data_IF_826625648582
#
_entry.id   IF_826625648582
#
_cell.length_a   1.000
_cell.length_b   1.000
_cell.length_c   1.000
_cell.angle_alpha   90.00
_cell.angle_beta   90.00
_cell.angle_gamma   90.00
#
_symmetry.space_group_name_H-M   'P 1'
#
loop_
_entity.id
_entity.type
_entity.pdbx_description
1 polymer ?
#
# COMPACT_ATOMS: atom_id res chain seq x y z
N UNK A 1 -78.94 15.56 32.58
CA UNK A 1 -78.15 14.50 32.67
C UNK A 1 -78.17 13.29 32.19
N UNK A 2 -77.18 13.24 30.73
CA UNK A 2 -76.12 12.20 31.10
C UNK A 2 -76.58 10.92 30.59
N UNK A 3 -76.00 10.11 29.96
CA UNK A 3 -74.63 10.16 28.84
C UNK A 3 -74.69 8.60 27.67
N UNK A 4 -74.89 9.12 26.65
CA UNK A 4 -73.61 8.75 26.04
C UNK A 4 -73.20 7.54 25.29
N UNK A 5 -73.60 6.63 24.28
CA UNK A 5 -73.33 5.40 23.86
C UNK A 5 -71.54 4.71 23.84
N UNK A 6 -71.53 3.39 24.00
CA UNK A 6 -70.29 3.10 23.82
C UNK A 6 -70.66 1.88 22.45
N UNK A 7 -70.39 2.31 21.30
CA UNK A 7 -70.30 0.90 20.54
C UNK A 7 -68.69 0.73 19.76
N UNK A 8 -68.31 -0.29 20.52
CA UNK A 8 -67.39 -0.47 20.07
C UNK A 8 -67.49 -1.52 18.66
N UNK A 9 -66.97 -0.97 17.42
CA UNK A 9 -66.93 -1.40 16.25
C UNK A 9 -65.51 -1.72 16.01
N UNK A 10 -65.17 -2.94 16.25
CA UNK A 10 -64.10 -3.82 15.56
C UNK A 10 -64.16 -4.02 14.30
N UNK A 11 -63.86 -3.48 13.12
CA UNK A 11 -63.20 -3.75 11.53
C UNK A 11 -62.96 -2.30 11.10
N UNK A 12 -61.44 -2.45 10.71
CA UNK A 12 -61.22 -1.82 9.26
C UNK A 12 -59.66 -2.23 8.81
N UNK A 13 -59.27 -3.54 8.28
CA UNK A 13 -59.20 -3.19 6.73
C UNK A 13 -58.05 -2.53 6.31
N UNK A 14 -56.78 -3.06 6.23
CA UNK A 14 -55.74 -3.05 5.61
C UNK A 14 -56.43 -2.66 4.11
N UNK A 15 -56.55 -2.06 3.79
CA UNK A 15 -56.25 -0.82 2.59
C UNK A 15 -55.27 0.19 2.40
N UNK A 16 -54.42 0.98 1.72
CA UNK A 16 -53.79 2.24 1.02
C UNK A 16 -52.88 2.55 1.48
N UNK A 17 -51.55 2.22 2.01
CA UNK A 17 -50.16 2.53 1.76
C UNK A 17 -49.69 2.69 0.87
N UNK A 18 -50.61 3.50 -0.29
CA UNK A 18 -50.17 4.04 -1.52
C UNK A 18 -49.55 5.78 -0.77
N UNK A 19 -48.83 5.58 0.32
CA UNK A 19 -47.96 6.90 1.05
C UNK A 19 -46.85 7.78 0.00
N UNK A 20 -46.76 9.10 -0.36
CA UNK A 20 -46.12 9.65 -0.69
C UNK A 20 -44.57 9.28 -0.94
N UNK A 21 -44.56 9.02 0.13
CA UNK A 21 -43.07 8.18 0.35
C UNK A 21 -42.69 6.84 -0.58
N UNK A 22 -43.46 6.39 -1.01
CA UNK A 22 -43.39 5.07 -1.89
C UNK A 22 -43.29 5.69 -3.07
N UNK A 23 -44.33 6.81 -3.69
CA UNK A 23 -44.07 7.36 -4.79
C UNK A 23 -42.65 8.33 -4.77
N UNK A 24 -42.14 8.68 -3.94
CA UNK A 24 -40.57 9.57 -3.95
C UNK A 24 -40.03 7.77 -4.44
N UNK A 25 -39.54 7.49 -3.63
CA UNK A 25 -38.89 5.86 -4.07
C UNK A 25 -39.53 5.56 -5.53
N UNK A 26 -40.38 5.70 -5.49
CA UNK A 26 -40.51 4.90 -6.76
C UNK A 26 -39.85 5.54 -8.35
N UNK A 27 -39.70 6.94 -7.88
CA UNK A 27 -39.41 8.22 -8.52
C UNK A 27 -38.28 7.86 -8.87
N UNK A 28 -37.54 8.08 -8.01
CA UNK A 28 -36.31 8.02 -8.13
C UNK A 28 -35.32 6.97 -8.02
N UNK A 29 -36.04 5.42 -8.05
CA UNK A 29 -36.01 4.40 -8.42
C UNK A 29 -36.08 4.66 -10.07
N UNK A 30 -36.97 4.74 -10.49
CA UNK A 30 -37.18 5.14 -12.14
C UNK A 30 -36.31 5.77 -13.00
N UNK A 31 -35.61 6.88 -12.13
CA UNK A 31 -35.15 7.79 -13.04
C UNK A 31 -33.73 7.63 -13.13
N UNK A 32 -33.10 7.02 -11.99
CA UNK A 32 -31.87 6.45 -11.86
C UNK A 32 -31.17 5.14 -11.64
N UNK A 33 -31.94 4.28 -11.87
CA UNK A 33 -31.99 2.92 -11.98
C UNK A 33 -31.20 2.32 -13.57
N UNK A 34 -30.30 1.59 -13.47
CA UNK A 34 -29.69 1.16 -14.34
C UNK A 34 -29.20 1.87 -15.62
N UNK A 35 -29.58 3.40 -14.77
CA UNK A 35 -28.77 4.32 -15.73
C UNK A 35 -27.19 3.99 -15.80
N UNK A 36 -26.32 4.26 -16.85
CA UNK A 36 -24.55 4.44 -17.58
C UNK A 36 -24.55 5.82 -17.21
N UNK A 37 -23.36 6.18 -16.74
CA UNK A 37 -22.30 7.40 -16.74
C UNK A 37 -21.10 6.82 -16.54
N UNK A 38 -20.10 8.17 -16.89
CA UNK A 38 -18.53 8.51 -16.60
C UNK A 38 -18.22 9.24 -15.05
N UNK A 39 -17.88 8.49 -14.60
CA UNK A 39 -17.65 8.88 -13.69
C UNK A 39 -16.04 9.26 -13.14
N UNK A 40 -15.43 9.69 -12.28
CA UNK A 40 -13.66 9.98 -11.70
C UNK A 40 -14.01 9.57 -10.39
N UNK A 41 -12.94 8.68 -9.58
CA UNK A 41 -13.06 8.66 -7.99
C UNK A 41 -12.48 10.00 -7.38
N UNK A 42 -12.59 10.84 -6.87
CA UNK A 42 -12.01 11.69 -6.30
C UNK A 42 -10.82 11.58 -4.74
N UNK A 43 -11.87 10.73 -3.77
CA UNK A 43 -11.87 10.57 -2.35
C UNK A 43 -12.45 10.11 -1.51
N UNK A 44 -12.04 8.97 -0.49
CA UNK A 44 -12.87 8.94 0.72
C UNK A 44 -13.11 10.01 1.96
N UNK A 45 -13.78 9.93 2.03
CA UNK A 45 -14.66 11.38 2.88
C UNK A 45 -15.54 10.54 3.63
N UNK A 46 -14.99 11.04 5.24
CA UNK A 46 -16.12 10.58 6.38
C UNK A 46 -17.16 11.65 6.43
N UNK A 47 -18.86 11.11 6.35
CA UNK A 47 -19.66 11.83 6.62
C UNK A 47 -19.90 11.68 8.24
N UNK A 48 -20.27 12.96 9.17
CA UNK A 48 -20.33 13.09 10.16
C UNK A 48 -22.00 12.74 10.59
N UNK A 49 -23.05 13.24 9.67
CA UNK A 49 -24.53 12.66 9.85
C UNK A 49 -24.72 11.15 10.13
N UNK A 50 -23.77 10.39 8.82
CA UNK A 50 -23.73 9.47 8.65
C UNK A 50 -22.88 8.07 9.87
N UNK A 51 -22.10 8.75 10.90
CA UNK A 51 -21.14 8.54 11.28
C UNK A 51 -19.70 7.44 10.41
N UNK A 52 -19.77 7.68 8.83
CA UNK A 52 -19.35 6.09 8.17
C UNK A 52 -18.86 7.15 7.24
N UNK A 53 -17.66 6.48 6.30
CA UNK A 53 -17.08 7.03 4.95
C UNK A 53 -17.89 6.37 3.93
N UNK A 54 -17.46 7.53 2.60
CA UNK A 54 -18.84 7.56 1.37
C UNK A 54 -17.95 7.58 0.77
N UNK A 55 -17.27 7.30 -0.34
CA UNK A 55 -16.55 7.15 -1.70
C UNK A 55 -17.14 8.43 -2.93
N UNK A 56 -16.33 9.81 -3.04
CA UNK A 56 -16.77 10.49 -3.72
C UNK A 56 -16.73 10.20 -5.42
N UNK A 57 -17.29 10.33 -6.14
CA UNK A 57 -16.96 10.15 -7.68
C UNK A 57 -17.62 11.63 -8.22
N UNK A 58 -16.71 12.37 -9.03
CA UNK A 58 -17.07 13.06 -9.61
C UNK A 58 -17.49 12.81 -10.81
N UNK A 59 -18.83 13.23 -11.48
CA UNK A 59 -19.63 12.83 -12.39
C UNK A 59 -18.92 13.59 -13.83
N UNK A 60 -18.81 13.05 -14.96
CA UNK A 60 -18.23 13.80 -15.90
C UNK A 60 -19.21 14.76 -16.58
N UNK A 61 -18.99 16.22 -16.86
CA UNK A 61 -19.78 17.28 -17.31
C UNK A 61 -20.18 17.43 -18.29
N UNK A 62 -19.82 16.16 -19.41
CA UNK A 62 -20.61 15.64 -20.43
C UNK A 62 -21.91 15.26 -20.68
N UNK A 63 -21.96 14.48 -19.40
CA UNK A 63 -23.48 13.84 -19.07
C UNK A 63 -24.70 14.40 -18.63
N UNK A 64 -25.08 15.23 -19.18
CA UNK A 64 -26.01 16.30 -19.21
C UNK A 64 -27.30 15.68 -18.76
N UNK A 65 -28.11 14.45 -19.34
CA UNK A 65 -29.13 13.78 -18.89
C UNK A 65 -28.98 13.54 -17.63
N UNK A 66 -28.25 12.33 -17.75
CA UNK A 66 -27.77 12.34 -16.18
C UNK A 66 -27.81 13.24 -15.05
N UNK A 67 -26.89 14.38 -15.27
CA UNK A 67 -26.76 15.71 -14.50
C UNK A 67 -28.67 16.03 -14.26
N UNK A 68 -29.28 16.23 -15.18
CA UNK A 68 -30.39 16.70 -15.00
C UNK A 68 -31.31 15.90 -14.33
N UNK A 69 -31.46 14.12 -14.38
CA UNK A 69 -31.95 13.16 -13.61
C UNK A 69 -31.46 13.56 -12.34
N UNK A 70 -30.23 13.72 -12.02
CA UNK A 70 -29.91 13.54 -10.30
C UNK A 70 -30.37 15.04 -9.75
N UNK A 71 -30.13 15.92 -10.30
CA UNK A 71 -30.76 17.07 -9.96
C UNK A 71 -32.55 17.54 -9.75
N UNK A 72 -33.18 16.75 -10.80
CA UNK A 72 -34.64 16.37 -10.63
C UNK A 72 -34.89 15.45 -9.58
N UNK A 73 -34.24 14.10 -8.98
CA UNK A 73 -34.13 13.60 -7.82
C UNK A 73 -34.08 14.08 -6.69
N UNK A 74 -32.81 14.58 -6.41
CA UNK A 74 -32.67 15.25 -5.42
C UNK A 74 -33.29 16.81 -4.94
N UNK A 75 -34.10 17.51 -5.89
CA UNK A 75 -35.24 18.18 -5.47
C UNK A 75 -36.49 18.06 -5.10
N UNK A 76 -36.82 16.73 -5.62
CA UNK A 76 -37.61 16.12 -5.04
C UNK A 76 -37.57 15.29 -3.21
N UNK A 77 -36.41 14.55 -3.55
CA UNK A 77 -36.21 13.90 -2.11
C UNK A 77 -35.89 15.05 -1.35
N UNK A 78 -35.36 16.29 -1.28
CA UNK A 78 -35.20 17.34 -0.30
C UNK A 78 -36.65 18.09 0.00
N UNK A 79 -37.45 18.05 -1.03
CA UNK A 79 -38.75 18.39 -0.65
C UNK A 79 -39.41 17.56 0.47
N UNK A 80 -39.38 16.28 0.62
CA UNK A 80 -40.10 15.37 1.19
C UNK A 80 -39.14 14.89 2.59
N UNK A 81 -38.08 14.60 2.51
CA UNK A 81 -37.10 14.06 3.41
C UNK A 81 -36.44 15.91 4.09
N UNK A 82 -37.29 16.45 4.50
CA UNK A 82 -36.79 17.93 5.15
C UNK A 82 -35.56 18.22 6.04
N UNK A 83 -35.51 17.37 7.09
CA UNK A 83 -35.06 17.31 8.37
C UNK A 83 -33.86 16.07 8.68
N UNK A 84 -33.99 14.86 7.92
CA UNK A 84 -33.30 14.04 8.81
C UNK A 84 -32.63 12.79 7.79
N UNK A 85 -33.14 13.03 6.54
CA UNK A 85 -32.08 12.19 5.52
C UNK A 85 -30.74 12.75 4.51
N UNK A 86 -29.99 12.38 4.93
CA UNK A 86 -28.78 12.73 4.00
C UNK A 86 -29.00 12.57 2.84
N UNK A 87 -28.81 12.91 1.38
CA UNK A 87 -28.89 12.84 0.21
C UNK A 87 -27.35 12.34 -0.46
N UNK A 88 -27.24 11.70 -0.68
CA UNK A 88 -25.53 11.25 -1.61
C UNK A 88 -25.53 12.02 -2.96
N UNK A 89 -25.96 12.93 -3.17
CA UNK A 89 -25.98 14.27 -4.12
C UNK A 89 -25.56 15.46 -3.60
N UNK A 90 -24.35 15.89 -4.68
CA UNK A 90 -23.93 17.35 -4.04
C UNK A 90 -23.73 17.92 -5.75
N UNK A 91 -24.15 19.17 -5.46
CA UNK A 91 -24.10 20.25 -6.50
C UNK A 91 -22.61 20.81 -6.49
N UNK A 92 -22.44 21.35 -8.04
CA UNK A 92 -20.93 22.23 -8.26
C UNK A 92 -20.50 23.21 -7.13
N UNK A 93 -21.43 23.74 -6.75
CA UNK A 93 -21.10 25.13 -5.73
C UNK A 93 -21.12 24.85 -4.60
N UNK A 94 -21.53 23.92 -4.00
CA UNK A 94 -21.19 23.25 -2.49
C UNK A 94 -19.88 23.25 -1.94
N UNK A 95 -20.18 24.18 -0.67
CA UNK A 95 -18.44 24.55 -0.07
C UNK A 95 -18.07 23.14 0.46
N UNK A 96 -16.81 22.82 0.12
CA UNK A 96 -16.22 21.92 1.01
C UNK A 96 -16.22 20.74 -0.02
N UNK A 97 -16.74 20.57 -1.12
CA UNK A 97 -16.79 19.41 -2.17
C UNK A 97 -15.83 19.47 -3.39
N UNK A 98 -15.17 18.62 -4.11
CA UNK A 98 -14.62 18.73 -5.40
C UNK A 98 -15.36 19.62 -6.62
N UNK A 99 -14.82 20.17 -7.03
CA UNK A 99 -15.60 20.84 -8.26
C UNK A 99 -16.42 19.89 -8.97
N UNK A 100 -18.00 19.94 -9.62
CA UNK A 100 -18.27 19.37 -10.42
C UNK A 100 -19.77 18.59 -9.44
N UNK A 101 -20.76 17.66 -10.27
CA UNK A 101 -21.66 16.99 -9.83
C UNK A 101 -21.11 16.17 -8.89
N UNK A 102 -20.85 15.72 -7.48
CA UNK A 102 -20.17 14.54 -6.64
C UNK A 102 -21.67 13.87 -6.48
N UNK A 103 -21.33 12.47 -6.41
CA UNK A 103 -22.22 11.03 -5.96
C UNK A 103 -21.55 10.95 -4.86
N UNK A 104 -21.86 10.23 -3.71
CA UNK A 104 -21.15 10.03 -2.71
C UNK A 104 -22.32 8.57 -2.52
N UNK A 105 -21.46 7.28 -2.39
CA UNK A 105 -21.53 6.21 -2.29
C UNK A 105 -20.87 5.12 -1.93
N UNK A 106 -20.71 4.19 -1.36
CA UNK A 106 -20.48 2.52 -1.57
C UNK A 106 -19.74 2.15 -2.78
N UNK A 107 -18.63 2.05 -2.88
CA UNK A 107 -17.91 1.38 -3.34
C UNK A 107 -17.74 -0.23 -2.97
N UNK A 108 -17.99 -1.19 -3.85
CA UNK A 108 -17.59 -2.63 -3.29
C UNK A 108 -15.84 -2.57 -3.26
N UNK A 109 -15.30 -2.17 -4.80
CA UNK A 109 -13.98 -2.00 -4.99
C UNK A 109 -13.57 -0.96 -4.77
N UNK A 110 -12.41 -0.63 -4.73
CA UNK A 110 -11.46 0.54 -4.60
C UNK A 110 -10.70 1.09 -5.90
N UNK A 111 -11.59 1.94 -7.34
CA UNK A 111 -11.19 2.07 -8.18
C UNK A 111 -10.90 3.44 -8.67
N UNK A 112 -9.49 3.43 -9.07
CA UNK A 112 -8.79 4.63 -9.39
C UNK A 112 -8.83 5.46 -10.79
N UNK A 113 -8.91 6.27 -10.92
CA UNK A 113 -9.38 6.62 -12.45
C UNK A 113 -10.79 6.76 -13.15
N UNK A 114 -10.57 7.10 -14.38
CA UNK A 114 -11.98 6.95 -14.99
C UNK A 114 -12.78 6.09 -15.55
N UNK A 115 -14.08 5.44 -14.97
CA UNK A 115 -14.87 4.41 -15.00
C UNK A 115 -16.21 4.56 -15.78
N UNK A 116 -17.10 3.65 -16.10
CA UNK A 116 -18.45 3.45 -16.56
C UNK A 116 -19.04 3.27 -15.24
N UNK A 117 -19.50 3.62 -14.70
CA UNK A 117 -20.64 3.54 -13.38
C UNK A 117 -21.97 2.81 -14.37
N UNK A 118 -22.25 1.74 -13.74
CA UNK A 118 -23.88 1.26 -13.47
C UNK A 118 -24.72 1.65 -12.33
N UNK A 119 -25.69 2.51 -12.23
CA UNK A 119 -26.58 2.38 -11.15
C UNK A 119 -27.25 1.01 -10.49
N UNK A 120 -26.82 0.10 -9.88
CA UNK A 120 -27.62 -1.34 -9.94
C UNK A 120 -28.84 -1.00 -8.98
N UNK A 121 -28.86 -0.11 -7.64
CA UNK A 121 -29.65 0.10 -7.14
C UNK A 121 -30.20 1.70 -6.54
N UNK A 122 -30.89 2.02 -5.93
CA UNK A 122 -31.57 3.38 -4.71
C UNK A 122 -31.78 2.67 -3.71
N UNK A 123 -30.82 3.27 -2.36
CA UNK A 123 -31.26 2.45 -1.32
C UNK A 123 -31.62 3.43 -0.42
N UNK A 124 -32.82 3.45 0.38
CA UNK A 124 -33.42 4.48 0.89
C UNK A 124 -33.16 3.50 2.45
N UNK A 125 -32.53 3.99 3.08
CA UNK A 125 -32.56 4.16 4.76
C UNK A 125 -32.90 5.02 5.68
N UNK A 126 -33.39 4.86 6.58
CA UNK A 126 -33.52 5.77 7.30
C UNK A 126 -33.05 6.93 7.47
N UNK A 127 -31.95 7.05 7.36
CA UNK A 127 -30.87 7.95 7.75
C UNK A 127 -30.24 8.95 6.23
N UNK A 128 -30.53 8.05 5.19
CA UNK A 128 -29.45 8.52 3.79
C UNK A 128 -30.26 7.64 2.69
N UNK A 129 -29.95 8.40 1.97
CA UNK A 129 -30.67 7.83 0.33
C UNK A 129 -28.92 7.89 -0.54
N UNK A 130 -28.93 6.73 -0.93
CA UNK A 130 -27.45 6.07 -1.19
C UNK A 130 -28.02 5.42 -2.36
N UNK A 131 -26.89 5.70 -3.41
CA UNK A 131 -26.45 4.99 -4.86
C UNK A 131 -25.65 3.62 -4.34
N UNK A 132 -26.01 2.83 -4.92
CA UNK A 132 -25.13 1.64 -5.43
C UNK A 132 -25.03 1.52 -6.45
N UNK A 133 -23.71 1.31 -6.94
CA UNK A 133 -22.99 1.36 -8.02
C UNK A 133 -22.01 0.24 -8.61
N UNK A 134 -22.14 -0.08 -9.52
CA UNK A 134 -21.02 -1.31 -10.34
C UNK A 134 -20.56 -0.74 -11.21
N UNK A 135 -19.20 -0.92 -11.19
CA UNK A 135 -18.11 -0.79 -12.08
C UNK A 135 -18.18 -1.84 -13.27
N UNK A 136 -18.39 -0.60 -14.59
CA UNK A 136 -18.67 -1.64 -16.10
C UNK A 136 -17.16 -2.04 -16.30
N UNK A 137 -16.30 -1.08 -16.62
CA UNK A 137 -15.38 -0.96 -17.39
C UNK A 137 -14.41 0.40 -17.02
N UNK A 138 -13.24 0.34 -17.53
CA UNK A 138 -12.60 1.28 -17.17
C UNK A 138 -12.93 2.48 -18.79
N UNK A 139 -13.11 3.58 -18.36
CA UNK A 139 -13.02 4.81 -19.45
C UNK A 139 -11.29 4.53 -19.76
N UNK A 140 -11.20 3.52 -20.77
CA UNK A 140 -9.81 3.99 -22.06
C UNK A 140 -10.15 5.24 -22.51
N UNK A 141 -9.34 6.43 -21.97
CA UNK A 141 -9.39 7.59 -22.80
C UNK A 141 -8.74 7.16 -24.03
N UNK A 142 -9.35 6.78 -25.21
CA UNK A 142 -8.78 6.68 -26.86
C UNK A 142 -8.35 8.14 -27.14
N UNK A 143 -7.12 8.44 -26.38
CA UNK A 143 -6.99 9.95 -27.82
C UNK A 143 -6.53 9.11 -29.01
N UNK A 144 -7.66 9.79 -29.70
CA UNK A 144 -7.86 9.39 -30.94
C UNK A 144 -6.95 10.40 -32.14
N UNK A 145 -6.93 9.84 -32.94
CA UNK A 145 -6.31 8.95 -33.55
C UNK A 145 -5.15 8.76 -34.39
N UNK A 146 -4.70 7.80 -34.41
CA UNK A 146 -3.44 7.07 -35.71
C UNK A 146 -3.24 5.36 -35.33
N UNK A 147 -4.46 4.90 -36.45
CA UNK A 147 -4.25 3.55 -37.29
C UNK A 147 -4.30 2.20 -35.53
N UNK A 148 -5.61 1.84 -35.45
CA UNK A 148 -6.44 0.07 -35.13
C UNK A 148 -4.81 -0.44 -35.32
N UNK A 149 -4.66 -1.22 -33.91
CA UNK A 149 -3.99 -2.58 -33.56
C UNK A 149 -5.01 -3.11 -32.70
N UNK A 150 -5.62 -4.12 -32.69
CA UNK A 150 -6.32 -5.24 -31.76
C UNK A 150 -5.08 -5.55 -30.93
N UNK A 151 -5.86 -5.64 -29.89
CA UNK A 151 -5.07 -6.21 -28.39
C UNK A 151 -5.18 -7.82 -28.13
N UNK A 152 -5.04 -8.28 -29.36
CA UNK A 152 -4.95 -9.87 -29.23
C UNK A 152 -3.04 -10.42 -29.85
N UNK A 153 -2.69 -9.73 -29.82
CA UNK A 153 -1.16 -9.73 -30.61
C UNK A 153 -0.16 -9.38 -29.76
N UNK A 154 -0.31 -8.54 -28.76
CA UNK A 154 0.68 -7.91 -27.88
C UNK A 154 1.48 -9.30 -26.80
N UNK A 155 1.89 -10.07 -26.64
CA UNK A 155 2.87 -11.16 -25.71
C UNK A 155 3.95 -11.55 -27.27
N UNK A 156 3.88 -11.25 -28.31
CA UNK A 156 5.51 -12.12 -29.33
C UNK A 156 5.53 -11.23 -30.46
N UNK A 157 6.54 -9.86 -29.85
CA UNK A 157 7.26 -8.97 -30.58
C UNK A 157 7.29 -7.49 -29.68
N UNK A 158 8.53 -8.08 -28.65
CA UNK A 158 9.16 -6.56 -28.60
C UNK A 158 10.63 -6.70 -28.80
N UNK A 159 10.77 -6.06 -30.51
CA UNK A 159 12.27 -5.45 -31.15
C UNK A 159 12.42 -4.25 -30.62
N UNK A 160 13.89 -3.91 -30.13
CA UNK A 160 14.65 -3.23 -29.45
C UNK A 160 14.65 -1.75 -30.22
N UNK A 161 13.85 -1.93 -31.40
CA UNK A 161 14.09 -0.56 -32.32
C UNK A 161 12.71 0.29 -32.12
N UNK A 162 12.01 0.30 -31.07
CA UNK A 162 10.96 1.55 -31.56
C UNK A 162 11.11 2.36 -30.16
N UNK A 163 12.02 1.96 -29.20
CA UNK A 163 12.72 3.42 -27.89
C UNK A 163 13.00 4.61 -28.59
N UNK A 164 13.70 4.30 -29.22
CA UNK A 164 14.69 5.84 -29.92
C UNK A 164 13.78 6.78 -30.66
N UNK A 165 12.34 6.24 -31.10
CA UNK A 165 11.71 7.41 -32.30
C UNK A 165 10.68 7.39 -31.10
N UNK A 166 10.00 7.13 -29.86
CA UNK A 166 9.27 7.45 -29.27
C UNK A 166 10.43 8.54 -28.02
N UNK A 167 11.48 8.39 -28.24
CA UNK A 167 12.26 9.68 -27.69
C UNK A 167 12.59 11.07 -28.44
N UNK A 168 12.93 10.65 -29.55
CA UNK A 168 12.85 11.86 -30.34
C UNK A 168 11.69 12.54 -30.42
N UNK A 169 10.24 12.14 -31.06
CA UNK A 169 8.92 12.51 -30.52
C UNK A 169 8.59 12.89 -29.64
N UNK A 170 9.06 12.54 -28.68
CA UNK A 170 8.57 13.41 -26.98
C UNK A 170 9.29 14.85 -26.68
N UNK A 171 10.94 14.89 -27.51
CA UNK A 171 11.42 15.64 -27.34
C UNK A 171 10.99 16.80 -27.94
N UNK A 172 10.74 16.72 -29.07
CA UNK A 172 10.56 17.53 -30.12
C UNK A 172 8.90 18.35 -29.91
N UNK A 173 7.84 17.46 -29.36
CA UNK A 173 6.58 18.28 -28.54
C UNK A 173 6.98 18.76 -27.46
N UNK A 174 8.06 18.43 -26.48
CA UNK A 174 8.78 18.80 -25.53
C UNK A 174 9.07 20.40 -25.62
N UNK A 175 10.02 20.26 -26.43
CA UNK A 175 10.87 21.81 -27.31
C UNK A 175 9.93 22.67 -27.78
N UNK A 176 8.97 22.71 -28.80
CA UNK A 176 7.65 23.09 -29.21
C UNK A 176 6.65 23.73 -28.21
N UNK A 177 6.25 23.18 -27.06
CA UNK A 177 5.63 23.72 -26.16
C UNK A 177 6.47 24.35 -24.80
N UNK A 178 7.49 23.87 -24.85
CA UNK A 178 8.63 24.75 -23.49
C UNK A 178 8.77 26.06 -24.34
N UNK A 179 8.74 26.25 -25.53
CA UNK A 179 9.21 27.65 -26.82
C UNK A 179 8.01 28.63 -26.33
N UNK A 180 6.58 27.97 -26.48
CA UNK A 180 5.50 28.52 -26.51
C UNK A 180 5.49 29.17 -25.01
N UNK A 181 5.67 28.37 -24.06
CA UNK A 181 5.41 28.76 -22.61
C UNK A 181 6.55 29.80 -22.06
N UNK A 182 7.45 29.45 -22.55
CA UNK A 182 8.30 30.66 -22.55
C UNK A 182 8.29 31.76 -23.05
N UNK A 183 8.03 31.78 -24.55
CA UNK A 183 7.09 33.10 -24.71
C UNK A 183 6.55 33.88 -24.66
N UNK A 184 5.39 33.72 -23.29
CA UNK A 184 4.28 33.83 -22.96
C UNK A 184 4.68 34.38 -21.73
N UNK A 185 5.67 33.84 -21.07
CA UNK A 185 6.09 34.12 -19.13
C UNK A 185 7.24 35.31 -19.60
N UNK A 186 7.61 35.28 -20.32
CA UNK A 186 9.10 36.17 -20.55
C UNK A 186 8.67 37.48 -20.48
N UNK A 187 7.44 38.38 -19.32
CA UNK A 187 7.81 39.68 -19.25
C UNK A 187 8.85 39.98 -18.18
N UNK A 188 9.59 41.10 -18.66
CA UNK A 188 10.50 41.57 -17.21
C UNK A 188 10.35 41.83 -15.94
N UNK A 189 9.15 41.94 -15.67
CA UNK A 189 8.49 41.83 -14.42
C UNK A 189 8.53 40.50 -13.64
N UNK A 190 7.59 39.62 -14.50
CA UNK A 190 7.98 38.24 -14.03
C UNK A 190 9.53 37.78 -14.27
N UNK A 191 10.27 38.09 -14.39
CA UNK A 191 11.51 37.45 -14.75
C UNK A 191 12.58 37.29 -13.50
N UNK A 192 12.36 39.14 -13.11
CA UNK A 192 13.04 39.25 -11.71
C UNK A 192 12.08 38.48 -10.41
N UNK A 193 10.60 38.27 -10.46
CA UNK A 193 10.64 37.10 -9.43
C UNK A 193 10.67 35.73 -9.77
N UNK A 194 10.86 34.96 -11.22
CA UNK A 194 11.28 33.57 -11.50
C UNK A 194 12.75 33.47 -11.11
N UNK A 195 13.84 34.35 -10.72
CA UNK A 195 15.08 34.60 -10.45
C UNK A 195 14.82 34.04 -8.88
N UNK A 196 14.09 35.28 -8.35
CA UNK A 196 13.78 35.11 -6.48
C UNK A 196 13.69 33.66 -6.37
N UNK A 197 12.64 33.14 -7.07
CA UNK A 197 11.75 32.25 -6.91
C UNK A 197 13.04 30.34 -6.92
N UNK A 198 13.59 30.41 -8.42
CA UNK A 198 14.72 29.48 -8.71
C UNK A 198 15.35 29.34 -7.64
N UNK A 199 16.45 30.83 -6.80
CA UNK A 199 17.44 30.71 -5.07
C UNK A 199 16.32 30.06 -4.12
N UNK A 200 15.25 30.10 -4.31
CA UNK A 200 14.51 29.93 -2.60
C UNK A 200 14.39 28.17 -3.64
N UNK A 201 14.00 27.76 -4.73
CA UNK A 201 13.81 26.81 -5.42
C UNK A 201 15.41 25.96 -5.19
N UNK A 202 16.09 26.50 -5.41
CA UNK A 202 17.55 25.75 -5.14
C UNK A 202 17.87 25.73 -3.53
N UNK A 203 17.90 26.30 -2.63
CA UNK A 203 17.69 26.60 -1.30
C UNK A 203 17.08 25.71 -0.62
N UNK A 204 15.91 25.11 -0.55
CA UNK A 204 15.06 24.26 -0.74
C UNK A 204 15.52 22.63 -1.08
N UNK A 205 16.05 22.93 -2.16
CA UNK A 205 16.48 21.13 -3.00
C UNK A 205 17.47 21.04 -2.48
N UNK A 206 18.55 22.39 -2.08
CA UNK A 206 19.73 21.43 -1.43
C UNK A 206 19.36 21.39 0.46
N UNK A 207 18.87 22.24 0.70
CA UNK A 207 18.18 21.37 2.07
C UNK A 207 17.82 20.13 2.59
N UNK A 208 17.00 20.24 1.05
CA UNK A 208 15.97 18.54 1.00
C UNK A 208 17.29 17.56 0.72
N UNK A 209 17.97 17.68 -0.41
CA UNK A 209 18.90 16.52 -0.17
C UNK A 209 19.70 16.62 0.55
N UNK A 210 20.72 17.78 1.65
CA UNK A 210 21.31 16.88 2.64
C UNK A 210 20.10 16.28 3.90
N UNK A 211 19.41 16.96 4.29
CA UNK A 211 18.06 16.23 4.67
C UNK A 211 18.49 14.33 3.85
N UNK A 212 17.71 14.09 3.03
CA UNK A 212 17.72 12.60 2.19
C UNK A 212 19.08 11.99 2.77
N UNK A 213 19.79 12.50 2.29
CA UNK A 213 20.95 12.25 2.51
C UNK A 213 21.12 11.75 3.98
N UNK A 214 20.99 12.19 4.27
CA UNK A 214 21.79 12.02 6.36
C UNK A 214 20.14 10.93 6.31
N UNK A 215 18.89 11.54 6.33
CA UNK A 215 18.13 9.66 5.93
C UNK A 215 18.76 8.63 5.78
N UNK A 216 18.88 8.51 4.65
CA UNK A 216 19.41 7.59 4.28
C UNK A 216 20.40 7.21 4.50
N UNK A 217 21.58 7.60 5.06
CA UNK A 217 22.97 7.26 5.45
C UNK A 217 22.62 6.29 7.28
N UNK A 218 21.28 7.31 8.11
CA UNK A 218 21.26 6.11 9.17
C UNK A 218 19.91 5.09 9.07
N UNK A 219 19.52 5.13 7.69
CA UNK A 219 18.90 3.67 7.21
C UNK A 219 19.64 2.90 6.69
N UNK A 220 20.72 3.40 5.99
CA UNK A 220 21.48 2.45 5.33
C UNK A 220 22.23 1.53 6.34
N UNK A 221 22.84 2.57 7.74
CA UNK A 221 23.53 2.39 8.64
C UNK A 221 22.66 0.85 9.71
N UNK A 222 21.49 1.21 9.82
CA UNK A 222 20.53 0.13 10.58
C UNK A 222 20.51 -0.96 9.98
N UNK A 223 20.09 -0.94 8.41
CA UNK A 223 19.95 -2.05 7.22
C UNK A 223 21.64 -2.72 7.54
N UNK A 224 22.35 -2.21 7.70
CA UNK A 224 24.00 -3.12 7.17
C UNK A 224 23.93 -3.78 8.49
N UNK A 225 23.50 -3.09 10.02
CA UNK A 225 23.75 -3.57 11.00
C UNK A 225 22.92 -4.80 11.07
N UNK A 226 21.55 -5.03 10.58
CA UNK A 226 20.46 -6.35 10.71
C UNK A 226 21.27 -6.88 9.84
N UNK A 227 21.58 -6.64 7.95
CA UNK A 227 21.93 -7.90 7.85
C UNK A 227 23.42 -8.37 7.90
N UNK A 228 24.39 -7.86 8.95
CA UNK A 228 25.44 -8.32 9.74
C UNK A 228 24.47 -9.25 10.43
N UNK A 229 24.16 -8.38 11.36
CA UNK A 229 22.65 -9.61 12.01
C UNK A 229 22.77 -10.99 11.33
N UNK A 230 21.57 -10.91 10.80
CA UNK A 230 21.25 -11.61 9.14
C UNK A 230 22.67 -12.89 8.92
N UNK A 231 24.07 -12.25 8.33
CA UNK A 231 25.12 -13.01 8.03
C UNK A 231 25.75 -13.62 9.42
N UNK A 232 25.95 -13.36 10.21
CA UNK A 232 25.75 -14.14 11.33
C UNK A 232 25.07 -15.47 11.90
N UNK A 233 23.84 -15.34 11.47
CA UNK A 233 22.99 -16.22 11.57
C UNK A 233 22.87 -17.17 10.41
N UNK A 234 23.11 -16.53 9.62
CA UNK A 234 23.21 -17.69 8.01
C UNK A 234 24.70 -18.52 7.50
N UNK A 235 25.65 -17.53 8.56
CA UNK A 235 27.15 -18.20 7.92
C UNK A 235 27.53 -19.96 8.61
N UNK A 236 26.91 -19.88 9.91
CA UNK A 236 26.96 -21.07 10.14
C UNK A 236 26.06 -22.57 9.60
N UNK A 237 24.82 -22.09 9.40
CA UNK A 237 23.56 -22.89 8.53
C UNK A 237 24.18 -23.07 6.93
N UNK A 238 25.15 -22.53 6.29
CA UNK A 238 25.76 -22.22 5.09
C UNK A 238 27.15 -23.14 5.05
N UNK A 239 27.78 -23.20 5.86
CA UNK A 239 29.22 -23.83 6.44
C UNK A 239 28.66 -25.41 6.44
N UNK A 240 27.05 -25.26 7.55
CA UNK A 240 26.88 -26.81 7.80
C UNK A 240 26.53 -27.53 5.97
N UNK A 241 25.88 -26.48 5.08
CA UNK A 241 25.43 -27.02 4.13
C UNK A 241 26.54 -27.35 3.13
N UNK A 242 27.53 -26.47 3.08
CA UNK A 242 28.55 -26.86 2.20
C UNK A 242 29.42 -28.17 3.29
N UNK A 243 29.60 -28.39 4.15
CA UNK A 243 30.15 -29.79 4.82
C UNK A 243 29.12 -30.78 4.73
N UNK A 244 27.78 -30.87 4.33
CA UNK A 244 27.34 -31.87 3.60
C UNK A 244 27.22 -32.28 2.57
N UNK A 245 27.21 -31.42 1.81
CA UNK A 245 27.74 -31.86 0.03
C UNK A 245 29.08 -32.31 0.09
N UNK A 246 30.50 -31.60 0.78
CA UNK A 246 31.66 -32.59 1.06
C UNK A 246 31.75 -33.79 1.56
N UNK A 247 30.65 -34.14 2.46
CA UNK A 247 30.71 -35.42 3.18
C UNK A 247 30.01 -36.30 2.10
N UNK A 248 29.13 -35.88 1.40
CA UNK A 248 27.98 -37.16 0.29
C UNK A 248 29.11 -36.82 -0.74
N UNK A 249 29.80 -35.76 -1.03
CA UNK A 249 31.01 -36.34 -2.16
C UNK A 249 31.71 -37.37 -1.89
N UNK A 250 32.35 -37.41 -0.86
CA UNK A 250 33.47 -38.10 -0.12
C UNK A 250 32.97 -39.03 0.06
N UNK A 251 31.65 -39.55 0.45
CA UNK A 251 31.30 -40.81 1.00
C UNK A 251 31.10 -41.28 -0.30
N UNK A 252 30.55 -40.40 -0.98
CA UNK A 252 30.43 -41.71 -2.99
C UNK A 252 31.77 -41.69 -3.99
N UNK A 253 32.88 -40.87 -3.42
CA UNK A 253 33.94 -41.25 -3.51
C UNK A 253 34.55 -42.54 -3.18
N UNK A 254 34.48 -42.73 -1.98
CA UNK A 254 34.96 -43.68 -0.93
C UNK A 254 33.91 -45.14 -1.79
N UNK A 255 33.11 -45.06 -1.73
CA UNK A 255 32.26 -45.85 -2.47
C UNK A 255 32.64 -46.79 -3.37
N UNK A 256 32.82 -45.71 -4.59
CA UNK A 256 33.64 -45.77 -5.71
C UNK A 256 34.80 -46.37 -5.44
N UNK A 257 35.88 -46.05 -4.79
CA UNK A 257 36.84 -46.81 -4.45
C UNK A 257 37.15 -47.86 -3.85
N UNK A 258 35.64 -48.43 -2.98
CA UNK A 258 35.41 -49.88 -2.23
C UNK A 258 35.00 -50.65 -3.41
N UNK A 259 34.72 -49.79 -4.37
CA UNK A 259 33.83 -50.97 -5.59
C UNK A 259 35.38 -51.72 -6.57
N UNK A 260 35.99 -50.54 -6.83
CA UNK A 260 37.09 -50.57 -7.16
C UNK A 260 38.58 -51.99 -6.28
N UNK A 261 38.39 -51.26 -5.58
CA UNK A 261 39.33 -51.98 -4.35
C UNK A 261 39.04 -53.92 -4.41
N UNK A 262 39.54 -54.72 -5.10
CA UNK A 262 39.80 -55.78 -5.83
C UNK A 262 39.95 -56.45 -3.66
N UNK A 263 39.22 -57.60 -3.92
CA UNK A 263 38.69 -58.26 -2.56
C UNK A 263 40.46 -59.05 -1.86
N UNK A 264 41.67 -58.04 -1.78
CA UNK A 264 42.13 -58.53 -1.23
C UNK A 264 42.18 -58.13 0.24
N UNK A 265 41.97 -59.29 1.70
CA UNK A 265 42.08 -59.50 2.67
C UNK A 265 42.60 -58.54 3.46
N UNK A 266 42.61 -57.87 4.56
CA UNK A 266 43.93 -57.01 4.94
C UNK A 266 44.42 -57.94 5.60
N UNK A 267 45.82 -57.82 5.37
CA UNK A 267 47.05 -58.38 6.24
C UNK A 267 47.13 -57.29 7.94
N UNK A 268 46.06 -58.44 8.94
CA UNK A 268 45.87 -58.46 10.11
C UNK A 268 47.21 -58.06 11.21
N UNK A 269 48.55 -57.74 10.74
CA UNK A 269 49.75 -57.64 10.95
C UNK A 269 50.81 -56.72 10.84
N UNK A 270 50.45 -55.51 11.29
CA UNK A 270 51.04 -54.23 11.61
C UNK A 270 50.75 -53.24 12.87
N UNK A 271 49.88 -53.58 14.20
CA UNK A 271 49.59 -52.92 15.39
C UNK A 271 50.27 -53.96 16.55
N UNK A 272 51.54 -54.67 16.59
CA UNK A 272 51.63 -54.86 17.65
C UNK A 272 53.33 -54.75 18.33
N UNK A 273 53.52 -53.92 18.28
CA UNK A 273 54.70 -53.23 18.43
C UNK A 273 54.48 -51.68 18.77
N UNK A 274 53.53 -51.63 19.83
CA UNK A 274 53.75 -49.94 20.36
C UNK A 274 53.41 -50.34 22.10
N UNK A 275 53.98 -51.41 22.63
CA UNK A 275 53.60 -50.99 24.40
C UNK A 275 54.85 -51.35 24.58
N UNK A 276 55.96 -50.49 25.06
CA UNK A 276 56.93 -50.64 25.56
C UNK A 276 57.04 -49.25 26.58
N UNK A 277 56.75 -49.29 27.67
CA UNK A 277 57.06 -48.05 28.85
C UNK A 277 58.11 -47.76 28.55
N UNK A 278 58.24 -46.37 28.16
CA UNK A 278 59.42 -45.49 27.85
C UNK A 278 59.62 -45.01 29.55
N UNK A 279 60.64 -45.61 30.45
CA UNK A 279 61.22 -45.07 31.36
C UNK A 279 61.80 -43.59 31.25
N UNK A 280 61.85 -43.05 31.76
CA UNK A 280 61.98 -41.59 31.63
C UNK A 280 63.31 -41.25 32.68
N UNK A 281 64.39 -41.59 32.81
CA UNK A 281 65.46 -40.77 34.11
C UNK A 281 65.21 -39.44 34.57
N UNK A 282 64.66 -39.44 35.53
CA UNK A 282 65.08 -38.44 36.32
C UNK A 282 66.11 -36.96 36.37
N UNK A 283 66.23 -36.14 35.80
CA UNK A 283 66.55 -34.98 36.01
C UNK A 283 66.60 -33.91 36.68
N UNK A 284 66.71 -34.49 37.53
CA UNK A 284 66.68 -33.26 39.17
C UNK A 284 67.50 -31.74 38.88
N UNK A 285 66.72 -31.64 38.31
CA UNK A 285 67.31 -30.11 38.14
C UNK A 285 66.11 -28.44 38.07
N UNK A 286 65.54 -28.90 38.99
CA UNK A 286 63.77 -28.21 38.89
C UNK A 286 64.21 -26.81 40.41
N UNK A 287 65.42 -25.96 39.90
CA UNK A 287 65.90 -24.83 40.88
C UNK A 287 64.32 -24.08 40.73
N UNK A 288 63.61 -24.10 41.90
CA UNK A 288 62.82 -23.46 42.21
C UNK A 288 62.87 -21.73 42.15
N UNK A 289 62.28 -21.00 41.20
CA UNK A 289 62.08 -19.47 41.01
C UNK A 289 61.14 -19.01 42.67
N UNK A 290 61.76 -18.08 42.92
CA UNK A 290 60.49 -17.61 44.69
C UNK A 290 59.66 -16.80 43.55
N UNK A 291 58.47 -17.00 43.84
CA UNK A 291 57.32 -15.92 43.06
C UNK A 291 57.01 -15.04 44.08
N UNK A 292 58.05 -13.89 43.04
CA UNK A 292 58.01 -12.34 43.41
C UNK A 292 56.64 -11.65 43.11
N UNK A 293 55.94 -11.25 44.03
CA UNK A 293 54.61 -10.31 44.17
C UNK A 293 54.77 -9.15 43.70
N UNK A 294 53.70 -8.71 43.31
CA UNK A 294 53.25 -7.04 43.17
C UNK A 294 53.48 -6.62 41.36
N UNK A 295 52.53 -6.62 41.28
CA UNK A 295 52.10 -5.85 40.40
C UNK A 295 50.36 -5.30 40.61
N UNK A 296 49.71 -4.29 41.25
CA UNK A 296 48.35 -4.16 41.29
C UNK A 296 47.61 -3.90 39.55
N UNK A 297 47.06 -4.58 39.52
CA UNK A 297 45.40 -4.36 38.03
C UNK A 297 44.45 -3.55 38.78
N UNK A 298 44.63 -2.59 38.37
CA UNK A 298 43.78 -1.23 38.60
C UNK A 298 42.62 -1.57 37.85
N UNK A 299 41.66 -2.55 37.66
CA UNK A 299 40.07 -3.01 37.33
C UNK A 299 38.90 -2.27 38.08
N UNK A 300 38.83 -0.82 37.44
CA UNK A 300 37.76 -0.42 37.64
C UNK A 300 36.54 -1.24 37.37
N UNK A 301 35.95 -1.87 38.34
CA UNK A 301 34.26 -2.19 38.21
C UNK A 301 33.25 -0.90 38.03
N UNK A 302 32.88 -0.41 36.97
CA UNK A 302 31.96 -0.62 37.00
C UNK A 302 30.66 -1.17 37.45
N UNK A 303 30.13 -0.82 38.95
CA UNK A 303 28.85 -1.37 38.90
C UNK A 303 27.68 -0.62 38.45
N UNK A 304 27.32 -1.28 37.53
CA UNK A 304 26.00 -1.26 37.11
C UNK A 304 24.62 -0.90 38.34
N UNK A 305 24.06 -0.08 38.71
CA UNK A 305 22.81 0.15 39.73
C UNK A 305 22.31 -0.48 38.66
N UNK A 306 21.88 -2.19 39.47
CA UNK A 306 20.42 -2.44 39.48
C UNK A 306 19.66 -2.11 40.49
N UNK A 307 18.34 -1.47 39.41
CA UNK A 307 17.17 -0.80 39.70
C UNK A 307 16.28 -2.13 40.27
N UNK A 308 16.34 -2.13 41.97
CA UNK A 308 14.78 -3.15 42.18
C UNK A 308 13.90 -2.14 41.76
N UNK A 309 12.93 -3.04 41.72
CA UNK A 309 11.13 -2.37 41.31
C UNK A 309 10.57 -3.49 42.61
N UNK A 310 10.25 -2.56 43.24
CA UNK A 310 9.26 -2.70 44.31
C UNK A 310 8.15 -2.83 43.96
N UNK A 311 7.21 -4.47 43.61
CA UNK A 311 6.00 -4.33 43.30
C UNK A 311 5.14 -4.43 45.02
N UNK A 312 4.40 -3.09 44.99
CA UNK A 312 3.48 -3.24 46.03
C UNK A 312 2.61 -4.09 45.61
N UNK A 313 1.60 -5.09 46.13
CA UNK A 313 0.38 -5.57 45.91
C UNK A 313 -0.45 -4.51 46.56
N UNK A 314 -1.64 -4.39 46.26
CA UNK A 314 -2.87 -3.87 46.01
C UNK A 314 -3.78 -4.15 46.83
N UNK A 315 -4.39 -3.83 47.82
CA UNK A 315 -5.75 -4.00 48.93
C UNK A 315 -6.12 -2.91 49.32
#
# INVERSE_FOLDING_TARGET
MTKIAEINQDSSASFSEDSEETRVRKFAKHMLKSTLFIGSFQEKRFVEPLNSYRDVIKVADDETDFIENLIAVKKRCAKFFVKNVWIGITEPKTIGTPAGYNLWVSLDEEVFGSYWYKIKSVKFHSNEVCLKLEVVRPVSREKTPVHNITPQQVLEDVSQHDVSELGVKISHYFKEKFSELFREILTVTNIKEAIIFIFLLLSTLITFLVHAIQYLLEYFLKLLHETSGFIKVCSPIIISFIRLIMNTINGFYALIAVMWRDRSPPNINQNLYQLLPYESPYNNNMRALPYQGDVPRNRKFYRSSGSSVRITPLN
#
